data_IF_006478183801
#
_entry.id   IF_006478183801
#
_cell.length_a   1.000
_cell.length_b   1.000
_cell.length_c   1.000
_cell.angle_alpha   90.00
_cell.angle_beta   90.00
_cell.angle_gamma   90.00
#
_symmetry.space_group_name_H-M   'P 1'
#
loop_
_entity.id
_entity.type
_entity.pdbx_description
1 polymer ?
#
# COMPACT_ATOMS: atom_id res chain seq x y z
N UNK A 1 -0.62 -8.64 -0.09
CA UNK A 1 -0.49 -7.52 0.33
C UNK A 1 -1.15 -7.12 1.44
N UNK A 2 -0.67 -6.30 2.49
CA UNK A 2 -1.00 -5.91 3.76
C UNK A 2 -1.88 -5.12 3.25
N UNK A 3 -3.09 -4.83 4.70
CA UNK A 3 -4.20 -3.83 5.20
C UNK A 3 -3.75 -2.52 4.42
N UNK A 4 -2.68 -2.03 5.08
CA UNK A 4 -1.93 -0.88 5.10
C UNK A 4 -1.15 -0.66 3.79
N UNK A 5 -0.76 -1.44 2.84
CA UNK A 5 -0.47 -1.19 1.97
C UNK A 5 -1.08 -0.60 0.37
N UNK A 6 -2.55 -1.68 1.03
CA UNK A 6 -3.59 -1.44 0.02
C UNK A 6 -4.23 -0.25 0.27
N UNK A 7 -4.24 0.17 1.19
CA UNK A 7 -4.83 1.79 1.35
C UNK A 7 -4.29 2.87 0.97
N UNK A 8 -2.52 2.74 1.49
CA UNK A 8 -1.88 3.45 0.74
C UNK A 8 -2.00 3.81 -0.77
N UNK A 9 -1.21 2.58 -1.64
CA UNK A 9 -2.07 2.74 -3.17
C UNK A 9 -3.22 3.40 -3.41
N UNK A 10 -4.10 2.87 -2.74
CA UNK A 10 -5.56 3.49 -3.29
C UNK A 10 -5.09 5.11 -2.92
N UNK A 11 -4.89 5.50 -1.79
CA UNK A 11 -4.77 7.02 -1.80
C UNK A 11 -3.87 7.84 -2.55
N UNK A 12 -2.88 6.74 -2.68
CA UNK A 12 -1.60 7.74 -4.01
C UNK A 12 -2.96 7.77 -5.55
N UNK A 13 -3.18 6.67 -5.78
CA UNK A 13 -4.21 6.45 -7.10
C UNK A 13 -5.58 7.79 -7.25
N UNK A 14 -5.87 7.93 -5.86
CA UNK A 14 -7.24 8.70 -6.26
C UNK A 14 -6.39 9.91 -6.23
N UNK A 15 -5.10 10.59 -5.61
CA UNK A 15 -5.15 12.03 -5.50
C UNK A 15 -3.86 11.87 -7.19
N UNK A 16 -3.28 10.63 -7.31
CA UNK A 16 -2.55 11.08 -8.81
C UNK A 16 -1.09 10.79 -8.21
N UNK A 17 -0.62 11.77 -7.14
CA UNK A 17 0.58 11.73 -5.99
C UNK A 17 0.73 11.99 -4.78
N UNK A 18 1.37 11.80 -4.12
CA UNK A 18 1.93 12.21 -2.70
C UNK A 18 2.64 12.66 -2.50
N UNK A 19 2.91 13.86 -1.37
CA UNK A 19 4.00 14.19 -0.52
C UNK A 19 5.31 12.90 -0.67
N UNK A 20 5.85 12.80 -0.38
CA UNK A 20 6.98 11.48 0.38
C UNK A 20 6.67 11.49 2.08
N UNK A 21 6.63 12.74 2.67
CA UNK A 21 5.98 12.95 3.90
C UNK A 21 4.48 12.77 4.02
N UNK A 22 3.38 13.00 3.26
CA UNK A 22 2.36 12.53 3.68
C UNK A 22 2.34 11.02 3.25
N UNK A 23 3.28 10.65 2.73
CA UNK A 23 3.05 9.10 2.52
C UNK A 23 3.52 8.13 3.61
N UNK A 24 4.87 8.70 4.59
CA UNK A 24 5.61 8.59 5.48
C UNK A 24 4.68 8.33 6.75
N UNK A 25 4.09 9.76 6.78
CA UNK A 25 3.14 9.73 8.03
C UNK A 25 1.63 8.90 7.80
N UNK A 26 1.45 7.93 6.74
CA UNK A 26 0.17 7.67 6.45
C UNK A 26 -0.06 6.30 7.62
N UNK A 27 1.21 5.43 7.80
CA UNK A 27 0.86 4.50 9.28
C UNK A 27 1.13 5.91 10.32
N UNK A 28 -0.25 5.85 10.97
CA UNK A 28 -0.41 6.22 12.26
C UNK A 28 0.51 5.86 13.02
N UNK A 29 1.70 6.75 14.15
CA UNK A 29 2.79 5.97 14.89
C UNK A 29 3.84 4.89 14.36
N UNK A 30 4.77 5.36 13.63
CA UNK A 30 6.13 4.49 13.54
C UNK A 30 6.95 4.47 14.71
N UNK A 31 6.32 3.54 15.68
CA UNK A 31 7.61 3.18 16.82
C UNK A 31 8.92 2.83 15.98
N UNK A 32 9.41 2.19 15.23
CA UNK A 32 10.36 1.51 14.38
C UNK A 32 10.22 2.01 13.11
N UNK A 33 10.99 1.37 12.25
CA UNK A 33 11.20 1.34 10.58
C UNK A 33 10.43 0.04 10.07
N UNK A 34 9.56 -0.49 10.86
CA UNK A 34 8.77 -1.57 10.28
C UNK A 34 7.33 -1.31 9.83
N UNK A 35 7.12 0.05 10.65
CA UNK A 35 5.90 1.10 9.87
C UNK A 35 6.18 1.32 8.34
N UNK A 36 7.20 1.44 7.91
CA UNK A 36 7.68 1.69 6.51
C UNK A 36 7.23 1.01 5.98
N UNK A 37 7.80 -0.64 6.22
CA UNK A 37 7.70 -1.91 4.99
C UNK A 37 6.88 -1.69 3.95
N UNK A 38 5.12 -1.02 4.57
CA UNK A 38 4.47 -1.15 3.24
C UNK A 38 4.44 -0.61 2.43
N UNK A 39 5.45 0.98 2.24
CA UNK A 39 5.49 1.93 1.79
C UNK A 39 7.25 1.19 0.76
N UNK A 40 7.72 1.04 1.75
CA UNK A 40 9.11 0.86 0.65
C UNK A 40 8.85 -1.25 -0.37
N UNK A 41 7.91 -1.63 0.27
CA UNK A 41 7.63 -2.95 -0.42
C UNK A 41 6.66 -2.42 -1.79
N UNK A 42 5.48 -1.60 -1.58
CA UNK A 42 5.54 -0.60 -2.77
C UNK A 42 6.38 0.02 -3.86
N UNK A 43 7.27 0.31 -3.35
CA UNK A 43 8.10 1.08 -4.15
C UNK A 43 9.02 0.54 -5.00
N UNK A 44 9.82 -0.67 -3.84
CA UNK A 44 10.88 -1.90 -4.45
C UNK A 44 10.00 -2.25 -5.64
N UNK A 45 8.73 -3.02 -4.85
CA UNK A 45 7.88 -3.88 -6.10
C UNK A 45 7.31 -3.38 -7.35
N UNK A 46 7.46 -1.71 -7.26
CA UNK A 46 6.93 -1.32 -8.49
C UNK A 46 5.58 -1.31 -8.58
N UNK A 47 4.52 -0.94 -7.77
CA UNK A 47 3.66 -0.99 -7.28
C UNK A 47 3.36 1.16 -7.63
N UNK A 48 4.39 0.97 -6.90
CA UNK A 48 4.54 3.15 -6.67
C UNK A 48 5.86 3.76 -7.26
N UNK A 49 5.95 4.77 -7.68
CA UNK A 49 7.16 4.99 -7.90
C UNK A 49 7.09 6.43 -6.97
N UNK A 50 8.85 6.70 -6.81
CA UNK A 50 9.10 7.86 -5.56
C UNK A 50 10.94 8.23 -6.71
N UNK A 51 10.35 10.03 -6.53
CA UNK A 51 11.69 11.00 -6.85
C UNK A 51 12.60 10.87 -5.63
N UNK A 52 11.99 9.83 -4.75
CA UNK A 52 13.93 9.42 -3.94
C UNK A 52 14.56 8.75 -4.57
N UNK A 53 15.82 8.99 -5.00
CA UNK A 53 16.80 8.20 -5.04
C UNK A 53 17.52 7.62 -4.13
N UNK A 54 17.13 6.30 -4.20
CA UNK A 54 17.79 5.70 -2.85
C UNK A 54 18.41 4.76 -3.56
N UNK A 55 19.92 4.64 -3.14
CA UNK A 55 20.40 3.73 -3.18
C UNK A 55 20.69 3.02 -2.23
N UNK A 56 20.71 1.41 -2.01
CA UNK A 56 21.47 0.64 -1.20
C UNK A 56 22.35 0.76 -0.63
N UNK A 57 22.96 0.47 0.70
CA UNK A 57 24.54 -0.06 1.15
C UNK A 57 25.29 -0.63 0.52
N UNK A 58 26.43 -0.57 -0.48
CA UNK A 58 27.41 -1.84 -1.15
C UNK A 58 27.57 -2.72 -0.11
N UNK A 59 26.94 -4.51 -0.55
CA UNK A 59 26.35 -5.05 -0.13
C UNK A 59 24.68 -5.64 0.46
N UNK A 60 24.23 -4.66 0.79
CA UNK A 60 22.81 -4.78 1.05
C UNK A 60 21.89 -5.14 -0.11
N UNK A 61 22.48 -4.88 -1.28
CA UNK A 61 21.69 -5.20 -2.55
C UNK A 61 20.31 -6.14 -2.42
N UNK A 62 20.59 -7.41 -1.65
CA UNK A 62 19.69 -8.12 -1.27
C UNK A 62 18.36 -7.54 -0.07
N UNK A 63 18.58 -6.55 0.39
CA UNK A 63 17.65 -5.71 1.55
C UNK A 63 17.77 -4.69 0.98
N UNK A 64 16.53 -4.17 -0.13
CA UNK A 64 17.00 -2.84 -0.51
C UNK A 64 15.39 -2.74 0.10
N UNK A 65 14.48 -3.44 0.45
CA UNK A 65 13.30 -2.93 1.15
C UNK A 65 13.67 -2.48 2.79
N UNK A 66 14.53 -3.53 3.14
CA UNK A 66 14.68 -2.68 4.69
C UNK A 66 15.07 -1.60 4.46
N UNK A 67 16.47 -1.90 3.77
CA UNK A 67 17.02 -0.59 3.53
C UNK A 67 16.59 1.21 3.43
N UNK A 68 15.57 1.12 2.70
CA UNK A 68 14.39 1.89 2.20
C UNK A 68 13.53 2.33 3.47
N UNK A 69 12.72 1.02 3.92
CA UNK A 69 12.28 1.29 5.45
C UNK A 69 13.17 2.23 6.29
N UNK A 70 14.07 1.66 6.38
CA UNK A 70 14.68 2.32 7.52
C UNK A 70 15.13 3.75 7.07
N UNK A 71 15.75 4.24 5.60
CA UNK A 71 16.02 5.73 5.26
C UNK A 71 14.62 5.99 5.18
N UNK A 72 13.12 5.73 5.37
CA UNK A 72 11.94 6.40 5.06
C UNK A 72 11.78 6.85 6.90
N UNK A 73 12.16 5.69 7.69
CA UNK A 73 12.09 6.07 9.51
C UNK A 73 12.64 7.17 9.56
N UNK A 74 14.19 7.18 9.09
CA UNK A 74 15.09 8.83 9.64
C UNK A 74 14.69 9.69 8.93
N UNK A 75 13.49 9.62 8.44
CA UNK A 75 12.56 11.31 7.79
C UNK A 75 11.96 11.49 9.22
N UNK A 76 11.80 10.34 9.50
CA UNK A 76 10.52 10.89 10.79
C UNK A 76 10.94 11.65 12.72
N UNK A 77 12.51 11.19 12.36
CA UNK A 77 13.08 11.41 13.69
C UNK A 77 13.56 12.70 13.77
N UNK A 78 13.31 12.91 14.96
CA UNK A 78 13.98 14.56 15.38
C UNK A 78 15.30 14.36 14.86
N UNK A 79 15.82 15.88 14.14
CA UNK A 79 16.96 16.17 14.31
C UNK A 79 17.81 16.59 15.22
N UNK A 80 18.88 16.53 16.13
CA UNK A 80 19.42 17.34 17.21
C UNK A 80 19.92 18.88 16.58
N UNK A 81 20.15 19.40 17.26
CA UNK A 81 21.34 21.04 17.47
C UNK A 81 22.27 21.02 16.23
N UNK A 82 22.76 19.70 16.40
CA UNK A 82 23.72 19.57 14.59
C UNK A 82 23.17 19.74 13.40
N UNK A 83 22.06 18.70 13.48
CA UNK A 83 21.33 17.94 12.65
C UNK A 83 21.28 16.93 12.42
N UNK A 84 21.88 16.21 13.03
CA UNK A 84 22.00 14.66 13.06
C UNK A 84 20.99 13.73 13.74
N UNK A 85 20.88 13.02 12.87
CA UNK A 85 19.56 12.05 13.48
C UNK A 85 20.27 10.94 14.14
N UNK A 86 19.11 10.68 15.34
CA UNK A 86 19.35 9.52 16.39
C UNK A 86 18.71 8.26 16.35
N UNK A 87 18.91 6.76 15.48
CA UNK A 87 18.69 6.16 15.75
C UNK A 87 19.20 4.97 17.03
N UNK A 88 17.63 4.81 17.47
CA UNK A 88 17.36 4.15 18.50
C UNK A 88 19.18 4.34 19.68
N UNK A 89 18.92 5.74 19.90
CA UNK A 89 19.83 6.39 20.34
C UNK A 89 21.22 6.68 20.18
N UNK A 90 21.34 6.08 18.92
CA UNK A 90 23.07 5.72 18.22
C UNK A 90 23.18 7.09 16.92
N UNK A 91 23.75 7.78 16.49
CA UNK A 91 24.44 8.60 15.42
C UNK A 91 24.03 7.57 14.26
N UNK A 92 23.15 8.11 13.17
CA UNK A 92 23.74 7.06 12.27
C UNK A 92 23.66 8.16 11.24
N UNK A 93 25.18 7.82 10.75
CA UNK A 93 26.26 8.04 9.55
C UNK A 93 25.56 7.77 8.27
N UNK A 94 24.61 7.12 8.61
CA UNK A 94 23.79 7.15 7.07
C UNK A 94 22.36 7.79 6.48
N UNK A 95 21.78 7.94 8.13
CA UNK A 95 21.15 8.69 8.21
C UNK A 95 21.48 10.34 7.94
N UNK A 96 22.78 10.98 8.00
CA UNK A 96 23.37 12.16 7.30
C UNK A 96 23.73 12.03 6.22
N UNK A 97 23.84 10.92 5.47
CA UNK A 97 24.34 10.49 3.91
C UNK A 97 22.51 10.84 3.18
N UNK A 98 21.53 9.94 3.63
CA UNK A 98 20.53 9.88 3.00
C UNK A 98 19.61 11.24 3.35
N UNK A 99 19.67 12.23 4.32
CA UNK A 99 19.19 12.99 4.17
C UNK A 99 19.61 14.28 4.05
N UNK A 100 20.95 14.41 3.80
CA UNK A 100 21.89 15.97 3.34
C UNK A 100 21.12 16.52 2.75
N UNK A 101 20.67 16.46 1.72
CA UNK A 101 19.90 17.57 0.92
C UNK A 101 18.40 17.16 0.20
N UNK A 102 17.84 16.06 0.79
CA UNK A 102 16.48 15.42 0.84
C UNK A 102 15.11 16.28 1.79
N UNK A 103 14.31 16.85 1.02
CA UNK A 103 13.40 17.45 1.93
C UNK A 103 11.92 16.54 1.39
N UNK A 104 11.53 15.50 2.52
CA UNK A 104 10.43 15.16 2.32
C UNK A 104 8.81 15.80 1.66
N UNK A 105 9.13 17.27 1.83
CA UNK A 105 7.74 17.67 1.05
C UNK A 105 7.88 18.22 0.00
N UNK A 106 8.95 17.78 -1.02
CA UNK A 106 9.24 17.84 -1.90
C UNK A 106 9.56 16.89 -2.95
N UNK A 107 9.78 15.51 -2.27
CA UNK A 107 9.87 13.89 -2.48
C UNK A 107 8.37 13.94 -3.02
N UNK A 108 8.16 13.32 -4.51
CA UNK A 108 6.50 12.71 -4.33
C UNK A 108 6.78 11.07 -4.49
N UNK A 109 5.75 10.49 -4.36
CA UNK A 109 4.93 9.09 -4.50
C UNK A 109 3.95 9.65 -5.71
N UNK A 110 3.96 8.32 -6.50
CA UNK A 110 3.11 8.39 -7.33
C UNK A 110 2.60 7.06 -7.74
N UNK A 111 1.87 6.77 -8.45
CA UNK A 111 1.20 5.42 -8.97
C UNK A 111 1.93 5.06 -10.04
N UNK A 112 2.31 3.94 -9.87
CA UNK A 112 2.96 2.88 -11.43
C UNK A 112 1.88 2.21 -12.07
N UNK A 113 2.27 2.14 -13.41
CA UNK A 113 1.56 0.85 -14.40
C UNK A 113 1.02 -0.46 -13.65
N UNK A 114 2.15 -1.16 -12.63
CA UNK A 114 1.76 -2.13 -12.24
C UNK A 114 0.63 -2.02 -10.78
N UNK A 115 0.87 -0.71 -9.78
CA UNK A 115 0.20 -0.04 -8.99
C UNK A 115 -1.47 -0.32 -9.46
N UNK A 116 -1.68 0.35 -10.89
CA UNK A 116 -2.78 0.78 -11.73
C UNK A 116 -3.68 -0.39 -12.00
N UNK A 117 -3.20 -1.44 -12.27
CA UNK A 117 -3.31 -2.69 -13.08
C UNK A 117 -3.67 -3.79 -11.88
N UNK A 118 -3.13 -3.49 -11.14
CA UNK A 118 -2.91 -4.51 -9.58
C UNK A 118 -4.65 -4.32 -8.46
N UNK A 119 -4.83 -2.12 -9.01
CA UNK A 119 -6.42 -1.82 -8.41
C UNK A 119 -7.31 -2.16 -9.18
N UNK A 120 -7.23 -2.22 -10.50
CA UNK A 120 -8.02 -2.34 -11.77
C UNK A 120 -8.59 -4.17 -11.95
N UNK A 121 -7.22 -5.04 -11.00
CA UNK A 121 -7.81 -6.33 -11.30
C UNK A 121 -8.18 -6.92 -9.80
N UNK A 122 -8.62 -5.62 -8.69
CA UNK A 122 -8.98 -5.87 -7.52
C UNK A 122 -10.45 -5.74 -7.91
N UNK A 123 -10.35 -4.30 -8.35
CA UNK A 123 -12.01 -3.71 -8.62
C UNK A 123 -12.63 -5.29 -9.88
N UNK A 124 -12.24 -5.36 -10.38
CA UNK A 124 -12.65 -6.40 -11.67
C UNK A 124 -13.06 -7.79 -10.45
N UNK A 125 -12.32 -8.07 -9.72
CA UNK A 125 -12.62 -9.73 -8.82
C UNK A 125 -14.05 -9.40 -7.90
N UNK A 126 -13.67 -7.84 -6.98
CA UNK A 126 -14.90 -7.57 -6.23
C UNK A 126 -16.14 -8.03 -7.64
N UNK A 127 -16.04 -6.95 -8.75
CA UNK A 127 -17.41 -7.10 -9.74
C UNK A 127 -17.67 -8.64 -9.82
N UNK A 128 -16.85 -9.54 -10.13
CA UNK A 128 -17.49 -10.60 -10.72
C UNK A 128 -18.08 -11.06 -9.42
N UNK A 129 -17.15 -11.26 -7.87
CA UNK A 129 -18.20 -11.87 -7.01
C UNK A 129 -19.40 -11.29 -7.13
N UNK A 130 -19.43 -10.07 -7.17
CA UNK A 130 -20.80 -9.43 -6.62
C UNK A 130 -21.88 -10.20 -7.62
N UNK A 131 -21.27 -10.02 -9.24
CA UNK A 131 -22.33 -10.77 -10.21
C UNK A 131 -22.54 -12.34 -9.92
N UNK A 132 -21.74 -12.94 -9.19
CA UNK A 132 -21.49 -14.30 -9.43
C UNK A 132 -22.66 -14.31 -8.36
N UNK A 133 -22.48 -13.47 -7.10
CA UNK A 133 -23.73 -14.19 -5.88
C UNK A 133 -25.29 -13.28 -6.53
N UNK A 134 -25.56 -12.46 -7.33
CA UNK A 134 -26.46 -11.81 -7.79
C UNK A 134 -27.20 -13.04 -8.56
N UNK A 135 -26.44 -13.38 -9.54
CA UNK A 135 -27.11 -14.32 -10.86
C UNK A 135 -27.84 -15.97 -9.83
N UNK A 136 -26.66 -15.89 -8.67
CA UNK A 136 -27.25 -17.46 -8.13
C UNK A 136 -28.28 -17.18 -7.07
N UNK A 137 -28.41 -15.98 -6.66
CA UNK A 137 -29.91 -15.31 -5.82
C UNK A 137 -30.89 -15.31 -6.57
N UNK A 138 -30.84 -14.86 -7.93
CA UNK A 138 -31.63 -14.83 -8.86
C UNK A 138 -32.59 -16.44 -9.26
N UNK A 139 -31.01 -16.81 -9.66
CA UNK A 139 -31.73 -18.37 -10.19
C UNK A 139 -32.21 -18.85 -9.16
N UNK A 140 -31.92 -19.53 -7.85
CA UNK A 140 -32.64 -19.94 -6.73
C UNK A 140 -34.44 -19.38 -6.79
N UNK A 141 -33.91 -18.13 -6.66
CA UNK A 141 -35.79 -17.39 -6.46
C UNK A 141 -36.44 -17.85 -8.03
N UNK A 142 -35.98 -18.40 -9.09
CA UNK A 142 -36.57 -18.77 -10.13
C UNK A 142 -36.66 -20.36 -9.99
N UNK A 143 -35.68 -21.05 -9.52
CA UNK A 143 -36.43 -22.81 -8.74
C UNK A 143 -37.21 -22.72 -7.60
N UNK A 144 -37.70 -21.60 -7.16
CA UNK A 144 -38.15 -21.64 -5.88
C UNK A 144 -39.61 -21.61 -6.54
N UNK A 145 -39.71 -20.14 -7.33
CA UNK A 145 -41.15 -20.07 -7.66
C UNK A 145 -41.81 -21.21 -8.68
N UNK A 146 -40.48 -21.88 -9.86
CA UNK A 146 -41.07 -23.02 -10.45
C UNK A 146 -41.32 -24.54 -9.65
N UNK A 147 -40.94 -24.59 -8.46
CA UNK A 147 -41.10 -25.92 -7.38
C UNK A 147 -42.66 -25.38 -6.84
N UNK A 148 -42.71 -24.58 -6.70
CA UNK A 148 -43.88 -23.54 -5.50
C UNK A 148 -45.07 -23.90 -6.99
N UNK A 149 -44.92 -23.65 -7.80
CA UNK A 149 -46.08 -23.55 -8.95
C UNK A 149 -46.21 -25.18 -9.31
N UNK A 150 -45.27 -25.53 -9.53
CA UNK A 150 -45.47 -27.45 -9.53
C UNK A 150 -46.43 -28.00 -7.93
N UNK A 151 -45.42 -27.62 -7.13
CA UNK A 151 -46.55 -28.55 -6.11
C UNK A 151 -47.92 -27.77 -6.18
N UNK A 152 -48.50 -26.50 -6.56
CA UNK A 152 -49.75 -25.70 -6.33
C UNK A 152 -50.53 -26.56 -7.46
N UNK A 153 -49.80 -27.53 -9.04
CA UNK A 153 -50.61 -27.90 -9.70
C UNK A 153 -50.75 -29.52 -9.47
N UNK A 154 -49.92 -30.07 -8.81
CA UNK A 154 -50.02 -31.36 -8.94
C UNK A 154 -50.00 -31.80 -7.42
N UNK A 155 -51.00 -31.39 -6.22
CA UNK A 155 -51.32 -30.98 -5.27
C UNK A 155 -50.18 -31.95 -3.79
N UNK A 156 -49.30 -31.65 -4.50
CA UNK A 156 -48.31 -32.21 -3.51
C UNK A 156 -47.68 -31.74 -2.16
N UNK A 157 -48.07 -32.53 -1.34
CA UNK A 157 -47.67 -31.98 0.16
C UNK A 157 -46.51 -30.63 0.49
#
# INVERSE_FOLDING_TARGET
>A
MTSIAFRLLKKVAKRGELSLKDAIEFPKSPLDHTAQYPLALLIEEGYLGSTLDHQPPPGAEKMREYSLAVSLHMFTLPKDSNGVVHYHGVPSPQAVRSQGNVDPDKERVFLKAKGALYLDQFAQKRWDRFWTFLSGAIAGVIVGLVLAGFRKKFGLP
#
